data_IF_412430997397
#
_entry.id   IF_412430997397
#
_cell.length_a   1.000
_cell.length_b   1.000
_cell.length_c   1.000
_cell.angle_alpha   90.00
_cell.angle_beta   90.00
_cell.angle_gamma   90.00
#
_symmetry.space_group_name_H-M   'P 1'
#
loop_
_entity.id
_entity.type
_entity.pdbx_description
1 polymer ?
#
# COMPACT_ATOMS: atom_id res chain seq x y z
N UNK A 1 5.97 8.46 -8.90
CA UNK A 1 6.19 8.10 -9.54
C UNK A 1 7.20 9.29 -10.84
N UNK A 2 7.56 10.09 -9.99
CA UNK A 2 7.91 11.78 -11.02
C UNK A 2 9.34 12.34 -10.70
N UNK A 3 10.55 11.04 -10.86
CA UNK A 3 11.89 11.08 -10.56
C UNK A 3 12.17 12.72 -11.25
N UNK A 4 13.06 13.23 -9.98
CA UNK A 4 13.26 14.50 -10.85
C UNK A 4 14.54 14.40 -12.61
N UNK A 5 14.79 15.40 -12.76
CA UNK A 5 15.71 15.23 -14.22
C UNK A 5 17.36 15.24 -13.71
N UNK A 6 17.42 15.64 -12.27
CA UNK A 6 18.99 15.68 -11.44
C UNK A 6 19.07 13.57 -11.33
N UNK A 7 17.99 12.83 -10.79
CA UNK A 7 18.39 12.08 -10.11
C UNK A 7 18.74 10.90 -11.58
N UNK A 8 17.50 10.97 -12.92
CA UNK A 8 17.87 10.59 -13.43
C UNK A 8 18.88 10.21 -14.23
N UNK A 9 19.66 12.47 -14.35
CA UNK A 9 20.96 12.38 -15.13
C UNK A 9 22.13 11.68 -13.95
N UNK A 10 22.31 10.78 -12.99
CA UNK A 10 22.83 10.79 -11.82
C UNK A 10 23.00 9.23 -11.81
N UNK A 11 21.80 8.54 -11.91
CA UNK A 11 21.82 7.05 -12.16
C UNK A 11 22.09 7.05 -13.71
N UNK A 12 22.13 7.71 -14.90
CA UNK A 12 22.32 7.71 -16.56
C UNK A 12 24.05 7.85 -16.57
N UNK A 13 24.37 8.44 -16.01
CA UNK A 13 25.94 8.72 -15.62
C UNK A 13 26.32 7.59 -15.26
N UNK A 14 26.19 6.50 -14.14
CA UNK A 14 26.72 5.53 -13.55
C UNK A 14 26.41 4.63 -14.63
N UNK A 15 24.81 4.65 -15.41
CA UNK A 15 25.60 3.48 -16.25
C UNK A 15 25.96 3.19 -17.83
N UNK A 16 26.56 4.66 -18.27
CA UNK A 16 27.31 5.27 -18.88
C UNK A 16 29.09 4.99 -18.76
N UNK A 17 28.98 5.26 -17.02
CA UNK A 17 30.49 4.53 -16.53
C UNK A 17 30.41 4.33 -15.09
N UNK A 18 30.90 3.30 -14.46
CA UNK A 18 30.32 3.14 -13.57
C UNK A 18 31.33 3.56 -12.46
N UNK A 19 32.45 4.59 -12.48
CA UNK A 19 33.79 4.92 -11.98
C UNK A 19 35.22 4.22 -12.39
N UNK A 20 34.96 3.17 -13.25
CA UNK A 20 36.16 2.51 -14.14
C UNK A 20 36.27 2.24 -15.60
N UNK A 21 35.12 3.24 -15.88
CA UNK A 21 35.04 2.67 -17.21
C UNK A 21 34.27 2.14 -18.21
N UNK A 22 33.37 1.21 -16.96
CA UNK A 22 32.90 0.44 -17.42
C UNK A 22 31.06 0.50 -17.79
N UNK A 23 31.13 0.50 -18.86
CA UNK A 23 29.68 1.18 -19.44
C UNK A 23 28.42 -0.31 -19.15
N UNK A 24 27.38 -0.03 -18.71
CA UNK A 24 26.66 -1.20 -18.29
C UNK A 24 26.33 -1.92 -17.17
N UNK A 25 27.24 -1.67 -15.99
CA UNK A 25 27.56 -2.48 -15.21
C UNK A 25 25.98 -2.52 -14.35
N UNK A 26 25.14 -3.04 -14.48
CA UNK A 26 24.02 -3.25 -13.55
C UNK A 26 23.71 -3.38 -12.41
N UNK A 27 25.18 -3.60 -11.59
CA UNK A 27 25.43 -3.76 -10.43
C UNK A 27 25.60 -2.39 -9.40
N UNK A 28 26.09 -2.00 -10.32
CA UNK A 28 26.50 -0.43 -9.97
C UNK A 28 25.03 0.82 -10.47
N UNK A 29 24.46 0.53 -10.93
CA UNK A 29 23.17 1.08 -11.20
C UNK A 29 21.96 0.94 -10.37
N UNK A 30 22.20 -0.39 -10.06
CA UNK A 30 20.97 -0.59 -8.99
C UNK A 30 21.80 0.08 -7.57
N UNK A 31 22.90 0.03 -7.04
CA UNK A 31 23.24 0.84 -6.13
C UNK A 31 22.80 2.28 -6.56
N UNK A 32 23.21 2.68 -7.48
CA UNK A 32 23.07 4.31 -7.24
C UNK A 32 21.24 4.57 -7.39
N UNK A 33 20.71 3.75 -8.28
CA UNK A 33 19.53 4.11 -7.58
C UNK A 33 18.74 4.13 -6.22
N UNK A 34 19.50 2.92 -5.49
CA UNK A 34 18.73 2.25 -4.05
C UNK A 34 19.57 3.66 -3.19
N UNK A 35 20.41 3.90 -3.76
CA UNK A 35 21.05 4.73 -2.55
C UNK A 35 21.55 6.31 -2.99
N UNK A 36 20.62 7.05 -3.95
CA UNK A 36 20.20 8.04 -4.06
C UNK A 36 20.04 8.84 -2.94
N UNK A 37 20.03 10.35 -3.17
CA UNK A 37 19.44 10.98 -1.81
C UNK A 37 18.29 11.54 -2.24
N UNK A 38 17.77 11.44 -3.36
CA UNK A 38 16.20 11.53 -3.62
C UNK A 38 15.03 10.59 -3.86
N UNK A 39 16.03 9.26 -4.03
CA UNK A 39 15.26 7.68 -3.74
C UNK A 39 15.33 7.81 -2.64
N UNK A 40 15.97 8.19 -1.34
CA UNK A 40 16.12 7.58 0.10
C UNK A 40 15.35 8.98 0.86
N UNK A 41 14.62 9.80 -0.49
CA UNK A 41 13.79 11.02 0.71
C UNK A 41 14.73 12.06 1.53
N UNK A 42 15.70 12.07 0.81
CA UNK A 42 16.81 13.34 2.14
C UNK A 42 16.79 14.57 1.28
N UNK A 43 15.96 14.59 0.20
CA UNK A 43 15.93 15.75 -0.68
C UNK A 43 14.48 16.36 -0.31
N UNK A 44 14.41 17.56 -1.19
CA UNK A 44 12.88 18.59 -0.90
C UNK A 44 11.62 17.81 -1.35
N UNK A 45 12.01 16.96 -2.44
CA UNK A 45 11.30 16.05 -2.91
C UNK A 45 11.18 14.82 -2.12
N UNK A 46 10.48 14.29 -2.07
CA UNK A 46 10.07 12.93 -1.10
C UNK A 46 9.36 12.15 -2.29
N UNK A 47 9.89 10.94 -2.67
CA UNK A 47 9.61 9.89 -3.42
C UNK A 47 8.35 9.37 -2.87
N UNK A 48 7.44 9.90 -4.13
CA UNK A 48 5.89 9.21 -3.49
C UNK A 48 4.96 8.91 -4.30
N UNK A 49 4.60 7.89 -4.37
CA UNK A 49 3.32 7.02 -5.25
C UNK A 49 2.30 6.77 -4.96
N UNK A 50 1.43 6.16 -5.41
CA UNK A 50 0.39 5.25 -4.89
C UNK A 50 0.51 4.25 -5.22
N UNK A 51 0.12 3.46 -4.25
CA UNK A 51 -0.02 1.78 -4.34
C UNK A 51 -0.31 1.02 -5.49
N UNK A 52 -0.05 0.20 -6.21
CA UNK A 52 -0.70 -0.42 -7.41
C UNK A 52 -2.07 -1.22 -6.45
N UNK A 53 -3.36 -1.85 -6.79
CA UNK A 53 -4.26 -2.12 -6.31
C UNK A 53 -3.88 -3.49 -5.77
N UNK A 54 -3.35 -4.28 -6.44
CA UNK A 54 -2.42 -5.98 -5.77
C UNK A 54 -1.82 -5.56 -4.72
N UNK A 55 -0.93 -4.90 -4.57
CA UNK A 55 0.13 -4.18 -3.05
C UNK A 55 -0.79 -3.86 -2.34
N UNK A 56 -1.85 -2.63 -2.53
CA UNK A 56 -2.18 -2.28 -1.26
C UNK A 56 -2.60 -3.52 -0.44
N UNK A 57 -3.59 -4.62 -1.39
CA UNK A 57 -4.08 -5.85 -0.90
C UNK A 57 -2.64 -6.95 -0.53
N UNK A 58 -1.43 -7.26 -1.38
CA UNK A 58 -0.21 -7.54 -0.39
C UNK A 58 -0.19 -6.53 1.09
N UNK A 59 0.32 -5.71 0.91
CA UNK A 59 0.20 -5.19 2.32
C UNK A 59 -0.54 -4.87 3.15
N UNK A 60 -2.11 -5.21 3.22
CA UNK A 60 -2.60 -5.22 4.06
C UNK A 60 -2.68 -7.04 4.70
N UNK A 61 -2.94 -7.50 3.85
CA UNK A 61 -3.01 -9.22 4.15
C UNK A 61 -1.36 -9.83 4.61
N UNK A 62 -0.16 -9.28 4.50
CA UNK A 62 0.98 -8.95 5.40
C UNK A 62 1.02 -8.43 6.67
N UNK A 63 0.38 -7.74 6.74
CA UNK A 63 0.00 -6.26 7.94
C UNK A 63 -0.85 -7.32 8.88
N UNK A 64 -1.61 -7.64 8.02
CA UNK A 64 -2.94 -8.47 9.38
C UNK A 64 -2.61 -9.94 9.47
N UNK A 65 -1.46 -10.23 8.97
CA UNK A 65 -0.97 -11.49 9.46
C UNK A 65 -1.91 -12.89 8.29
N UNK A 66 -1.55 -12.57 7.53
CA UNK A 66 -3.04 -13.56 6.84
C UNK A 66 -1.92 -15.08 6.49
N UNK A 67 -2.60 -16.33 6.72
CA UNK A 67 -2.18 -17.69 7.12
C UNK A 67 -3.04 -18.44 6.05
N UNK A 68 -2.29 -19.05 5.86
CA UNK A 68 -3.52 -20.24 4.87
C UNK A 68 -2.92 -21.91 5.50
N UNK A 69 -3.96 -22.66 5.41
CA UNK A 69 -3.92 -23.87 5.69
C UNK A 69 -3.97 -24.77 4.19
N UNK A 70 -3.37 -25.17 3.26
CA UNK A 70 -3.72 -25.91 2.36
C UNK A 70 -2.93 -26.14 1.32
N UNK A 71 -2.76 -26.63 0.34
CA UNK A 71 -2.14 -27.06 -1.05
C UNK A 71 -1.84 -25.39 -1.62
N UNK A 72 -2.65 -24.89 -1.45
CA UNK A 72 -2.60 -23.72 -2.62
C UNK A 72 -4.04 -22.51 -1.55
N UNK A 73 -3.49 -21.27 -2.05
CA UNK A 73 -5.04 -20.62 -1.66
C UNK A 73 -5.98 -20.39 -2.67
N UNK A 74 -7.24 -20.84 -2.41
CA UNK A 74 -8.62 -21.65 -2.93
C UNK A 74 -9.13 -20.29 -3.61
N UNK A 75 -8.49 -19.26 -3.35
CA UNK A 75 -9.34 -17.59 -3.62
C UNK A 75 -8.89 -16.75 -3.70
N UNK A 76 -7.46 -17.08 -3.91
CA UNK A 76 -6.58 -16.04 -4.56
C UNK A 76 -7.09 -15.32 -5.67
N UNK A 77 -8.07 -15.88 -6.73
CA UNK A 77 -8.05 -14.73 -7.82
C UNK A 77 -9.01 -14.14 -7.52
N UNK A 78 -9.70 -14.15 -5.96
CA UNK A 78 -10.85 -13.13 -5.71
C UNK A 78 -9.64 -11.59 -5.23
N UNK A 79 -9.08 -11.91 -4.63
CA UNK A 79 -8.09 -10.66 -4.46
C UNK A 79 -7.70 -9.83 -5.95
N UNK A 80 -7.36 -10.79 -6.61
CA UNK A 80 -6.70 -10.60 -7.84
C UNK A 80 -7.59 -9.69 -9.16
N UNK A 81 -9.02 -10.31 -8.73
CA UNK A 81 -10.34 -9.47 -9.78
C UNK A 81 -10.86 -8.40 -9.08
N UNK A 82 -10.60 -7.96 -7.57
CA UNK A 82 -10.38 -6.87 -7.47
C UNK A 82 -9.73 -5.90 -7.54
N UNK A 83 -8.26 -6.31 -7.50
CA UNK A 83 -6.82 -5.53 -7.66
C UNK A 83 -7.07 -5.52 -9.03
N UNK A 84 -8.10 -5.38 -10.04
CA UNK A 84 -7.71 -5.55 -11.23
C UNK A 84 -6.24 -6.11 -11.89
N UNK A 85 -5.43 -7.05 -11.12
CA UNK A 85 -4.08 -7.34 -11.72
C UNK A 85 -3.85 -9.08 -11.15
N UNK A 86 -3.51 -9.55 -11.88
CA UNK A 86 -3.30 -11.00 -12.10
C UNK A 86 -2.15 -11.06 -12.16
N UNK A 87 -0.78 -11.74 -10.99
CA UNK A 87 0.63 -12.03 -11.17
C UNK A 87 0.99 -12.71 -12.61
N UNK A 88 1.96 -12.34 -13.39
CA UNK A 88 2.07 -12.97 -14.76
C UNK A 88 1.07 -12.89 -15.86
N UNK A 89 -0.13 -11.77 -15.35
CA UNK A 89 -1.03 -12.15 -17.08
C UNK A 89 -1.65 -10.67 -17.23
N UNK A 90 -0.62 -9.76 -17.46
CA UNK A 90 -0.36 -8.77 -17.91
C UNK A 90 -0.63 -8.60 -19.21
N UNK A 91 -1.79 -7.23 -19.47
CA UNK A 91 -2.38 -7.15 -20.62
C UNK A 91 -1.71 -6.71 -21.96
N UNK A 92 -0.12 -6.12 -22.09
CA UNK A 92 0.70 -6.02 -22.55
C UNK A 92 1.81 -6.38 -22.13
N UNK A 93 3.04 -5.85 -22.84
CA UNK A 93 4.43 -5.87 -22.41
C UNK A 93 5.14 -4.69 -21.90
N UNK A 94 4.11 -3.89 -21.59
CA UNK A 94 4.27 -2.96 -20.79
C UNK A 94 3.80 -2.83 -19.48
N UNK A 95 3.03 -2.64 -19.29
CA UNK A 95 2.13 -3.11 -17.90
C UNK A 95 0.56 -3.15 -17.84
N UNK A 96 -0.39 -3.60 -16.38
CA UNK A 96 -1.53 -3.30 -16.68
C UNK A 96 -2.05 -2.10 -16.97
N UNK A 97 -1.29 -0.97 -17.10
CA UNK A 97 -1.45 0.31 -16.99
C UNK A 97 -0.20 0.85 -17.94
N UNK A 98 -0.36 2.28 -18.30
CA UNK A 98 0.56 2.98 -19.19
C UNK A 98 1.48 3.92 -18.09
N UNK A 99 2.62 4.08 -18.45
CA UNK A 99 3.80 4.75 -17.53
C UNK A 99 3.64 6.14 -17.78
N UNK A 100 3.15 6.51 -18.41
CA UNK A 100 2.74 7.94 -18.56
C UNK A 100 1.20 8.37 -18.64
N UNK A 101 0.32 7.65 -17.81
CA UNK A 101 -0.60 7.74 -17.69
C UNK A 101 -0.93 9.34 -16.26
N UNK A 102 -1.63 10.09 -17.01
CA UNK A 102 -1.70 11.13 -16.17
C UNK A 102 -3.25 11.12 -15.73
N UNK A 103 -3.53 11.76 -14.36
CA UNK A 103 -5.10 11.54 -13.65
C UNK A 103 -5.21 12.49 -13.99
N UNK A 104 -6.70 13.26 -14.84
CA UNK A 104 -7.44 14.53 -15.37
C UNK A 104 -7.44 15.41 -13.73
N UNK A 105 -7.14 16.49 -14.01
CA UNK A 105 -6.86 17.79 -12.62
C UNK A 105 -5.53 17.96 -11.92
N UNK A 106 -5.63 18.49 -10.84
CA UNK A 106 -4.34 18.57 -10.22
C UNK A 106 -2.86 18.10 -10.62
N UNK A 107 -2.90 16.39 -10.77
CA UNK A 107 -1.54 16.36 -11.63
C UNK A 107 -1.45 16.59 -12.43
N UNK A 108 -2.42 16.48 -13.54
CA UNK A 108 -2.15 16.78 -15.09
C UNK A 108 -1.76 17.92 -15.12
N UNK A 109 -2.77 18.70 -14.89
CA UNK A 109 -2.01 20.56 -14.59
C UNK A 109 -0.77 20.84 -14.11
N UNK A 110 0.09 20.14 -13.35
CA UNK A 110 1.14 20.04 -12.32
C UNK A 110 2.39 18.68 -13.61
N UNK A 111 1.59 18.37 -14.97
CA UNK A 111 2.56 17.70 -15.34
C UNK A 111 3.50 17.04 -14.88
N UNK A 112 2.51 15.99 -13.56
CA UNK A 112 2.80 14.90 -12.46
C UNK A 112 2.06 13.23 -12.98
N UNK A 113 3.07 12.25 -13.24
CA UNK A 113 2.44 11.26 -13.66
C UNK A 113 1.91 10.64 -12.25
N UNK A 114 1.11 9.78 -12.76
CA UNK A 114 0.47 8.48 -11.56
C UNK A 114 -0.34 6.94 -12.17
N UNK A 115 0.68 6.76 -12.85
CA UNK A 115 -0.26 5.60 -13.69
C UNK A 115 -0.89 4.40 -12.85
N UNK A 116 -0.77 4.21 -11.71
CA UNK A 116 -1.64 3.56 -11.02
C UNK A 116 -3.22 3.96 -11.07
N UNK A 117 -3.25 5.15 -11.24
CA UNK A 117 -4.58 5.48 -11.29
C UNK A 117 -5.45 5.15 -12.13
N UNK A 118 -4.77 4.72 -13.33
CA UNK A 118 -5.96 3.98 -14.54
C UNK A 118 -5.83 2.20 -14.11
N UNK A 119 -5.50 2.13 -12.99
CA UNK A 119 -6.05 1.15 -12.63
C UNK A 119 -7.60 1.34 -11.41
N UNK A 120 -6.59 2.06 -10.41
CA UNK A 120 -7.11 2.30 -8.96
C UNK A 120 -8.26 3.81 -9.23
N UNK A 121 -9.64 3.44 -9.73
CA UNK A 121 -10.44 4.30 -9.96
C UNK A 121 -11.53 4.20 -8.76
N UNK A 122 -12.28 4.48 -8.52
CA UNK A 122 -13.43 4.44 -7.38
C UNK A 122 -13.91 3.12 -7.21
N UNK A 123 -14.45 2.43 -8.61
CA UNK A 123 -14.92 1.43 -8.43
C UNK A 123 -14.07 0.38 -7.62
N UNK A 124 -12.50 0.25 -8.18
CA UNK A 124 -11.87 -0.41 -7.87
C UNK A 124 -11.27 0.12 -6.34
N UNK A 125 -10.91 0.30 -5.51
CA UNK A 125 -11.56 1.30 -4.65
C UNK A 125 -11.58 0.81 -3.66
N UNK A 126 -13.19 0.81 -3.95
CA UNK A 126 -14.37 0.56 -2.93
C UNK A 126 -14.46 -0.52 -3.06
N UNK A 127 -14.37 -1.51 -4.23
CA UNK A 127 -14.08 -3.01 -4.26
C UNK A 127 -13.11 -3.82 -3.70
N UNK A 128 -11.64 -3.27 -3.51
CA UNK A 128 -10.46 -3.41 -2.50
C UNK A 128 -11.02 -3.17 -1.04
N UNK A 129 -11.45 -1.92 -0.81
CA UNK A 129 -11.44 -1.96 0.72
C UNK A 129 -12.30 -2.95 1.68
N UNK A 130 -13.60 -2.61 0.29
CA UNK A 130 -15.29 -3.79 1.20
C UNK A 130 -14.41 -5.05 0.81
N UNK A 131 -13.77 -5.78 -0.32
CA UNK A 131 -13.11 -7.38 -0.04
C UNK A 131 -11.98 -7.27 0.95
N UNK A 132 -11.19 -6.63 1.38
CA UNK A 132 -10.19 -6.80 2.20
C UNK A 132 -11.06 -6.66 3.37
N UNK A 133 -11.83 -5.46 3.89
CA UNK A 133 -13.12 -5.86 4.78
C UNK A 133 -13.63 -7.03 5.17
N UNK A 134 -13.86 -7.63 4.15
CA UNK A 134 -15.05 -8.92 4.01
C UNK A 134 -14.06 -10.34 4.91
N UNK A 135 -12.58 -9.97 4.99
CA UNK A 135 -11.84 -11.00 5.72
C UNK A 135 -11.95 -10.98 7.12
N UNK A 136 -11.89 -9.56 7.49
CA UNK A 136 -11.73 -9.46 8.91
C UNK A 136 -12.66 -9.91 9.25
N UNK A 137 -13.93 -9.34 8.57
CA UNK A 137 -15.28 -9.98 9.35
C UNK A 137 -15.71 -11.51 8.90
N UNK A 138 -15.37 -12.09 8.06
CA UNK A 138 -15.63 -13.18 7.86
C UNK A 138 -15.01 -14.13 8.86
N UNK A 139 -13.47 -13.46 9.55
CA UNK A 139 -13.02 -14.61 10.28
C UNK A 139 -11.82 -15.72 8.64
N UNK A 140 -11.74 -16.88 9.06
CA UNK A 140 -11.71 -17.95 7.37
C UNK A 140 -12.61 -17.72 6.68
N UNK A 141 -11.63 -17.36 5.43
CA UNK A 141 -12.40 -18.33 3.98
C UNK A 141 -12.04 -19.34 3.51
N UNK A 142 -12.57 -20.23 2.94
CA UNK A 142 -11.91 -21.48 2.56
C UNK A 142 -10.40 -21.99 3.93
N UNK A 143 -9.45 -21.24 2.70
CA UNK A 143 -8.52 -22.48 3.76
C UNK A 143 -7.38 -21.19 4.32
N UNK A 144 -8.43 -19.63 4.36
CA UNK A 144 -7.32 -18.27 4.61
C UNK A 144 -7.92 -17.68 5.70
N UNK A 145 -6.92 -17.73 6.95
CA UNK A 145 -7.36 -16.22 7.92
C UNK A 145 -6.17 -15.57 8.25
N UNK A 146 -6.82 -14.14 9.04
CA UNK A 146 -5.95 -13.63 10.04
C UNK A 146 -5.62 -14.14 11.05
N UNK A 147 -4.01 -13.80 11.25
CA UNK A 147 -3.79 -13.94 12.75
C UNK A 147 -3.68 -12.28 13.11
N UNK A 148 -5.23 -12.47 14.37
CA UNK A 148 -5.38 -11.26 14.55
C UNK A 148 -5.20 -11.38 16.14
N UNK A 149 -4.63 -11.75 16.82
CA UNK A 149 -4.18 -11.98 18.47
C UNK A 149 -3.72 -10.84 18.81
N UNK A 150 -3.09 -10.48 18.74
CA UNK A 150 -2.14 -8.81 18.90
C UNK A 150 -3.03 -7.90 18.98
N UNK A 151 -4.27 -7.71 18.35
CA UNK A 151 -5.00 -6.50 18.14
C UNK A 151 -6.31 -7.02 18.92
N UNK A 152 -6.81 -8.74 19.36
CA UNK A 152 -7.46 -8.41 20.22
C UNK A 152 -7.42 -8.45 21.43
N UNK A 153 -5.64 -9.06 21.79
CA UNK A 153 -5.04 -8.39 23.29
C UNK A 153 -5.35 -6.81 23.66
N UNK A 154 -5.22 -5.89 22.92
CA UNK A 154 -5.35 -4.80 22.68
C UNK A 154 -6.77 -4.28 22.88
N UNK A 155 -7.91 -4.89 22.18
CA UNK A 155 -8.84 -4.59 21.52
C UNK A 155 -9.98 -3.80 22.68
N UNK A 156 -9.63 -3.49 23.92
CA UNK A 156 -10.12 -2.90 24.84
C UNK A 156 -9.87 -1.39 25.42
N UNK A 157 -8.80 -0.98 24.28
CA UNK A 157 -8.17 0.44 24.67
C UNK A 157 -7.88 0.70 23.81
N UNK A 158 -8.73 1.90 23.56
CA UNK A 158 -8.93 2.46 22.25
C UNK A 158 -7.65 2.77 21.71
N UNK A 159 -6.87 3.65 22.31
CA UNK A 159 -5.36 4.17 21.71
C UNK A 159 -4.31 3.15 21.94
N UNK A 160 -4.11 2.05 22.35
CA UNK A 160 -3.30 0.88 22.43
C UNK A 160 -3.72 0.08 20.95
N UNK A 161 -5.26 -0.15 21.00
CA UNK A 161 -5.42 -0.69 19.58
C UNK A 161 -5.44 0.29 18.05
N UNK A 162 -5.12 1.80 18.31
CA UNK A 162 -4.42 2.09 17.12
C UNK A 162 -3.30 2.43 17.31
N UNK A 163 -2.72 2.34 18.01
CA UNK A 163 -1.06 2.64 18.12
C UNK A 163 -0.44 0.71 17.37
N UNK A 164 -1.43 -0.45 17.30
CA UNK A 164 -0.89 -1.67 16.95
C UNK A 164 -1.11 -1.77 15.58
N UNK A 165 -1.98 -0.58 15.28
CA UNK A 165 -3.16 -0.65 13.67
C UNK A 165 -1.96 0.28 12.96
N UNK A 166 -1.48 1.33 13.37
CA UNK A 166 -0.22 2.26 12.96
C UNK A 166 1.13 1.50 12.98
N UNK A 167 1.58 0.55 13.63
CA UNK A 167 2.68 0.17 13.37
C UNK A 167 2.43 -1.45 12.57
N UNK A 168 1.04 -2.06 12.16
CA UNK A 168 1.11 -2.77 11.19
C UNK A 168 0.74 -2.26 10.12
N UNK A 169 -0.01 -1.23 9.43
CA UNK A 169 -0.73 -0.79 8.61
C UNK A 169 0.28 0.07 8.21
N UNK A 170 0.65 1.29 9.25
CA UNK A 170 1.63 2.66 8.38
C UNK A 170 3.01 2.32 8.60
N UNK A 171 3.91 1.34 9.88
CA UNK A 171 4.98 1.32 9.92
C UNK A 171 5.38 2.36 11.38
N UNK A 172 4.22 2.68 11.86
CA UNK A 172 4.74 3.32 12.88
C UNK A 172 4.38 4.94 12.33
N UNK A 173 3.85 5.11 11.02
CA UNK A 173 4.31 6.49 10.39
C UNK A 173 2.66 6.91 9.93
N UNK A 174 1.46 6.38 10.43
CA UNK A 174 0.24 7.15 10.46
C UNK A 174 0.24 8.99 11.01
N UNK A 175 -0.68 9.53 10.50
CA UNK A 175 -0.36 10.81 10.39
C UNK A 175 -1.58 10.94 12.26
N UNK A 176 -0.92 12.44 12.43
CA UNK A 176 -1.63 12.56 13.99
C UNK A 176 -3.23 13.01 13.57
N UNK A 177 -3.62 13.25 12.03
CA UNK A 177 -5.01 13.23 11.84
C UNK A 177 -6.02 12.36 11.32
N UNK A 178 -4.96 11.15 10.86
CA UNK A 178 -5.62 9.81 10.88
C UNK A 178 -5.76 8.93 12.17
N UNK A 179 -5.05 9.32 13.18
CA UNK A 179 -5.16 9.12 14.53
C UNK A 179 -5.63 9.42 14.90
N UNK A 180 -6.25 10.46 15.34
CA UNK A 180 -7.44 11.47 15.75
C UNK A 180 -8.55 10.90 15.11
N UNK A 181 -8.38 10.66 14.14
CA UNK A 181 -10.10 10.13 13.58
C UNK A 181 -10.02 8.74 13.74
N UNK A 182 -9.38 7.92 14.21
CA UNK A 182 -9.58 6.73 14.43
C UNK A 182 -9.97 6.57 15.88
N UNK A 183 -9.21 7.18 17.06
CA UNK A 183 -9.84 7.47 18.16
C UNK A 183 -11.36 8.19 18.33
N UNK A 184 -11.61 9.20 17.67
CA UNK A 184 -12.62 9.93 17.41
C UNK A 184 -13.54 8.91 17.49
N UNK A 185 -13.60 8.07 16.34
CA UNK A 185 -14.42 7.10 15.99
C UNK A 185 -14.72 5.45 16.57
N UNK A 186 -13.69 5.59 17.67
CA UNK A 186 -13.67 4.31 18.58
C UNK A 186 -14.86 4.35 19.40
N UNK A 187 -14.28 6.06 19.82
CA UNK A 187 -14.92 6.34 21.50
C UNK A 187 -16.71 6.87 21.17
N UNK A 188 -17.01 6.88 19.86
CA UNK A 188 -18.56 7.83 19.56
C UNK A 188 -19.47 6.23 19.89
N UNK A 189 -18.74 4.57 19.61
CA UNK A 189 -19.70 3.70 20.04
C UNK A 189 -19.51 3.08 21.34
N UNK A 190 -19.10 3.99 22.35
CA UNK A 190 -19.36 3.55 23.78
C UNK A 190 -19.00 2.38 24.84
N UNK A 191 -18.73 2.33 25.37
CA UNK A 191 -18.22 1.06 26.23
C UNK A 191 -18.80 -0.69 25.92
N UNK A 192 -19.96 -0.48 25.25
CA UNK A 192 -20.68 -1.82 25.38
C UNK A 192 -20.93 -2.43 23.69
N UNK A 193 -19.57 -2.36 23.32
CA UNK A 193 -19.18 -2.22 21.92
C UNK A 193 -18.27 -3.99 21.81
N UNK A 194 -19.00 -4.58 20.99
CA UNK A 194 -18.71 -5.92 20.77
C UNK A 194 -17.16 -6.01 20.08
N UNK A 195 -16.38 -6.29 21.13
CA UNK A 195 -14.86 -6.40 20.87
C UNK A 195 -14.34 -6.57 19.07
N UNK A 196 -15.36 -7.50 18.10
CA UNK A 196 -14.53 -7.76 17.24
C UNK A 196 -15.31 -6.13 16.21
N UNK A 197 -16.65 -5.52 16.43
CA UNK A 197 -16.91 -4.51 15.91
C UNK A 197 -15.86 -3.33 16.01
N UNK A 198 -15.53 -3.17 17.20
CA UNK A 198 -14.88 -1.90 17.12
C UNK A 198 -13.24 -2.48 16.61
N UNK A 199 -12.51 -3.64 16.63
CA UNK A 199 -11.66 -4.23 15.59
C UNK A 199 -11.79 -3.90 14.53
N UNK A 200 -12.94 -4.10 13.75
CA UNK A 200 -13.73 -4.06 12.50
C UNK A 200 -13.60 -2.37 12.07
N UNK A 201 -13.95 -1.51 13.23
CA UNK A 201 -13.76 -0.34 12.75
C UNK A 201 -12.55 0.26 12.61
N UNK A 202 -11.61 0.27 13.54
CA UNK A 202 -10.15 0.39 13.53
C UNK A 202 -9.91 0.34 12.82
N UNK A 203 -9.83 -0.92 11.75
CA UNK A 203 -9.37 -1.05 10.99
C UNK A 203 -9.83 -0.65 9.41
N UNK A 204 -10.84 -0.57 9.62
CA UNK A 204 -11.75 -0.03 7.83
C UNK A 204 -11.53 1.61 7.74
N UNK A 205 -11.87 2.00 8.76
CA UNK A 205 -11.17 3.35 8.59
C UNK A 205 -9.73 3.97 8.48
N UNK A 206 -8.60 2.96 8.63
CA UNK A 206 -7.32 3.05 8.64
C UNK A 206 -7.35 2.38 7.00
N UNK A 207 -8.09 1.29 6.52
CA UNK A 207 -7.64 0.98 5.34
C UNK A 207 -8.23 1.78 4.70
N UNK A 208 -9.37 2.81 4.71
CA UNK A 208 -10.37 3.65 3.78
C UNK A 208 -9.31 5.02 3.93
N UNK A 209 -8.37 5.56 4.57
CA UNK A 209 -7.50 6.14 4.60
C UNK A 209 -6.91 6.33 3.18
N UNK A 210 -6.84 7.43 2.95
CA UNK A 210 -5.46 7.78 1.40
C UNK A 210 -4.14 7.64 1.82
N UNK A 211 -3.47 7.62 3.07
CA UNK A 211 -2.67 7.08 3.69
C UNK A 211 -2.35 6.04 3.29
N UNK A 212 -2.97 4.88 3.12
CA UNK A 212 -2.98 3.14 3.13
C UNK A 212 -2.66 3.02 1.77
N UNK A 213 -3.22 3.88 0.99
CA UNK A 213 -3.20 3.96 -0.76
C UNK A 213 -1.40 4.23 -0.91
N UNK A 214 -0.65 5.14 -0.02
CA UNK A 214 0.07 6.02 -0.59
C UNK A 214 1.76 5.52 -0.16
N UNK A 215 2.51 5.22 -1.13
CA UNK A 215 3.89 4.66 -0.74
C UNK A 215 4.86 5.92 -0.71
N UNK A 216 5.31 5.76 0.57
CA UNK A 216 6.53 6.80 0.97
C UNK A 216 7.79 6.81 0.71
#
# INVERSE_FOLDING_TARGET
SNPSPNYIKRVSSVFNDNGEGVKGDMKAVLVAILTDQEALGEDVHKPIKLKEPLLVATHYHRAMGLMYDGARMTVANRVMNNAEQEPQASPSVFNYYSPDYQPPGILDDQDLYAPEFELLGWSTYASLVNHLGHYLKKGAVADMYLDLDELYDVVDNNAELVEVVNQRLFGGTMSQQLEMMLVDGLDEYGDNVNPYKRLYHAVIIALSSDEFFIQN
#
